data_IF_459076401024
#
_entry.id   IF_459076401024
#
_cell.length_a   1.000
_cell.length_b   1.000
_cell.length_c   1.000
_cell.angle_alpha   90.00
_cell.angle_beta   90.00
_cell.angle_gamma   90.00
#
_symmetry.space_group_name_H-M   'P 1'
#
loop_
_entity.id
_entity.type
_entity.pdbx_description
1 polymer ?
#
# COMPACT_ATOMS: atom_id res chain seq x y z
N UNK A 1 14.72 26.80 -67.69
CA UNK A 1 14.59 25.20 -66.94
C UNK A 1 13.34 26.00 -65.40
N UNK A 2 11.92 25.61 -66.19
CA UNK A 2 10.75 26.04 -65.18
C UNK A 2 10.75 24.82 -64.33
N UNK A 3 11.05 25.67 -62.76
CA UNK A 3 10.49 24.40 -61.67
C UNK A 3 8.85 24.19 -61.71
N UNK A 4 8.70 23.23 -62.36
CA UNK A 4 6.91 22.93 -61.67
C UNK A 4 6.44 23.13 -60.85
N UNK A 5 6.16 23.44 -59.82
CA UNK A 5 5.22 23.56 -58.58
C UNK A 5 4.18 22.41 -58.71
N UNK A 6 4.09 21.59 -58.48
CA UNK A 6 2.96 20.98 -58.21
C UNK A 6 1.88 21.65 -57.39
N UNK A 7 0.78 22.17 -58.31
CA UNK A 7 -0.30 22.86 -57.94
C UNK A 7 -1.06 21.96 -56.74
N UNK A 8 -0.63 22.27 -55.68
CA UNK A 8 -1.34 21.10 -54.62
C UNK A 8 -2.91 21.23 -54.34
N UNK A 9 -3.59 22.81 -54.74
CA UNK A 9 -4.63 22.95 -54.52
C UNK A 9 -5.57 22.47 -55.77
N UNK A 10 -4.66 22.21 -56.58
CA UNK A 10 -5.65 21.41 -58.27
C UNK A 10 -5.78 19.97 -57.90
N UNK A 11 -4.31 19.70 -57.84
CA UNK A 11 -4.54 18.11 -57.03
C UNK A 11 -5.44 17.47 -55.88
N UNK A 12 -5.37 18.07 -54.61
CA UNK A 12 -6.77 18.46 -53.87
C UNK A 12 -7.97 18.72 -54.64
N UNK A 13 -8.21 19.34 -55.16
CA UNK A 13 -9.76 19.34 -55.82
C UNK A 13 -9.87 18.07 -56.61
N UNK A 14 -9.08 17.62 -57.37
CA UNK A 14 -8.84 16.67 -58.25
C UNK A 14 -8.90 14.97 -57.51
N UNK A 15 -8.30 15.22 -56.63
CA UNK A 15 -8.54 14.09 -55.81
C UNK A 15 -9.64 13.98 -54.28
N UNK A 16 -10.88 15.49 -54.32
CA UNK A 16 -11.85 15.09 -53.52
C UNK A 16 -13.21 14.94 -54.06
N UNK A 17 -12.74 15.06 -56.22
CA UNK A 17 -13.71 14.92 -56.83
C UNK A 17 -13.75 13.37 -57.19
N UNK A 18 -12.61 12.71 -57.05
CA UNK A 18 -12.78 11.37 -57.69
C UNK A 18 -12.81 10.59 -56.43
N UNK A 19 -12.37 11.49 -54.89
CA UNK A 19 -12.87 10.60 -53.73
C UNK A 19 -14.56 10.74 -53.94
N UNK A 20 -15.54 11.39 -54.44
CA UNK A 20 -16.51 11.04 -54.60
C UNK A 20 -17.52 10.48 -54.99
N UNK A 21 -16.48 9.57 -56.48
CA UNK A 21 -17.21 8.93 -57.17
C UNK A 21 -17.08 7.42 -56.65
N UNK A 22 -16.13 7.09 -55.93
CA UNK A 22 -15.65 5.63 -55.25
C UNK A 22 -15.70 5.38 -53.54
N UNK A 23 -17.15 6.82 -53.00
CA UNK A 23 -17.23 6.77 -51.67
C UNK A 23 -16.95 5.51 -50.63
N UNK A 24 -17.99 4.70 -51.63
CA UNK A 24 -17.97 3.32 -50.75
C UNK A 24 -17.05 2.55 -50.24
N UNK A 25 -15.46 2.41 -51.08
CA UNK A 25 -14.84 1.81 -51.31
C UNK A 25 -13.73 2.37 -50.08
N UNK A 26 -13.54 4.34 -50.69
CA UNK A 26 -12.83 4.89 -50.03
C UNK A 26 -13.33 4.80 -48.23
N UNK A 27 -14.57 4.84 -48.21
CA UNK A 27 -14.73 4.86 -46.48
C UNK A 27 -14.40 3.34 -45.77
N UNK A 28 -14.62 2.32 -46.55
CA UNK A 28 -14.41 0.68 -46.03
C UNK A 28 -12.47 0.91 -45.74
N UNK A 29 -11.83 1.66 -46.43
CA UNK A 29 -10.47 1.81 -46.12
C UNK A 29 -10.25 2.85 -45.16
N UNK A 30 -10.51 3.34 -44.94
CA UNK A 30 -10.57 4.82 -44.11
C UNK A 30 -10.99 4.22 -42.91
N UNK A 31 -12.16 3.46 -42.70
CA UNK A 31 -12.30 2.67 -41.89
C UNK A 31 -12.13 1.65 -41.11
N UNK A 32 -11.23 1.10 -42.04
CA UNK A 32 -10.01 -0.05 -40.98
C UNK A 32 -8.83 0.50 -40.81
N UNK A 33 -8.56 1.53 -41.30
CA UNK A 33 -7.44 2.24 -40.80
C UNK A 33 -7.75 3.02 -39.29
N UNK A 34 -8.49 3.65 -39.33
CA UNK A 34 -9.34 4.30 -38.21
C UNK A 34 -9.42 3.27 -37.32
N UNK A 35 -9.99 1.98 -37.17
CA UNK A 35 -10.28 0.57 -36.29
C UNK A 35 -9.21 0.35 -35.71
N UNK A 36 -8.08 -0.14 -36.70
CA UNK A 36 -6.83 -0.17 -36.44
C UNK A 36 -6.13 0.89 -35.73
N UNK A 37 -6.07 2.08 -35.86
CA UNK A 37 -5.15 2.92 -35.03
C UNK A 37 -6.28 2.99 -33.78
N UNK A 38 -7.56 2.78 -33.53
CA UNK A 38 -7.70 3.34 -32.43
C UNK A 38 -7.69 1.87 -31.54
N UNK A 39 -7.93 0.87 -32.52
CA UNK A 39 -7.67 -0.18 -31.38
C UNK A 39 -6.40 -0.54 -30.92
N UNK A 40 -4.58 0.41 -31.50
CA UNK A 40 -3.98 0.14 -30.80
C UNK A 40 -3.99 1.23 -29.59
N UNK A 41 -4.52 2.68 -29.90
CA UNK A 41 -4.46 3.73 -28.78
C UNK A 41 -5.17 2.96 -27.85
N UNK A 42 -6.55 2.17 -27.91
CA UNK A 42 -7.16 1.76 -26.69
C UNK A 42 -6.38 0.40 -26.03
N UNK A 43 -5.65 -0.40 -26.37
CA UNK A 43 -4.64 -1.18 -26.14
C UNK A 43 -3.70 -0.31 -25.23
N UNK A 44 -2.86 0.20 -25.98
CA UNK A 44 -1.69 1.76 -25.44
C UNK A 44 -2.52 2.07 -23.73
N UNK A 45 -3.35 3.11 -24.26
CA UNK A 45 -4.45 3.27 -23.20
C UNK A 45 -5.00 2.32 -21.67
N UNK A 46 -5.16 1.48 -22.49
CA UNK A 46 -5.66 0.63 -21.26
C UNK A 46 -4.03 -0.10 -20.39
N UNK A 47 -3.10 -0.20 -21.50
CA UNK A 47 -2.15 -0.67 -20.28
C UNK A 47 -1.38 0.11 -19.97
N UNK A 48 -1.50 1.75 -20.33
CA UNK A 48 -1.37 2.77 -18.83
C UNK A 48 -1.68 2.91 -17.58
N UNK A 49 -3.04 2.82 -18.15
CA UNK A 49 -3.72 2.54 -17.17
C UNK A 49 -3.91 2.01 -16.07
N UNK A 50 -3.91 0.85 -16.25
CA UNK A 50 -3.22 -0.61 -15.58
C UNK A 50 -1.99 -0.15 -14.83
N UNK A 51 -1.10 0.41 -15.37
CA UNK A 51 0.40 0.71 -14.56
C UNK A 51 0.08 1.25 -13.80
N UNK A 52 -0.96 2.58 -13.82
CA UNK A 52 -1.16 4.02 -13.28
C UNK A 52 -1.49 3.14 -11.96
N UNK A 53 -3.15 2.74 -11.97
CA UNK A 53 -3.46 2.23 -10.88
C UNK A 53 -3.10 1.01 -10.30
N UNK A 54 -2.04 0.34 -10.76
CA UNK A 54 -1.37 -1.16 -9.92
C UNK A 54 -0.28 -0.53 -9.29
N UNK A 55 0.71 0.81 -9.77
CA UNK A 55 1.58 1.44 -9.18
C UNK A 55 0.78 2.29 -7.86
N UNK A 56 -0.48 3.36 -7.44
CA UNK A 56 -1.10 3.83 -6.81
C UNK A 56 -1.31 3.03 -5.56
N UNK A 57 -1.98 1.15 -6.04
CA UNK A 57 -2.41 0.44 -5.22
C UNK A 57 -1.15 -0.22 -4.50
N UNK A 58 0.01 -0.43 -5.16
CA UNK A 58 1.15 -0.73 -4.38
C UNK A 58 1.66 0.50 -3.44
N UNK A 59 1.31 1.52 -3.60
CA UNK A 59 1.88 2.75 -2.86
C UNK A 59 0.90 2.67 -1.42
N UNK A 60 -0.47 2.47 -1.49
CA UNK A 60 -1.19 2.23 -0.76
C UNK A 60 -1.36 1.15 -0.11
N UNK A 61 -1.14 -0.10 -0.36
CA UNK A 61 -0.41 -1.14 0.49
C UNK A 61 0.79 -0.81 1.13
N UNK A 62 1.67 -0.52 0.62
CA UNK A 62 3.05 -0.19 1.51
C UNK A 62 2.66 0.59 2.90
N UNK A 63 1.40 1.74 2.14
CA UNK A 63 1.47 3.09 3.26
C UNK A 63 2.79 4.00 3.48
N UNK A 64 3.74 4.08 2.70
CA UNK A 64 4.79 4.41 2.38
C UNK A 64 5.66 4.20 1.78
N UNK A 65 6.75 5.46 1.40
CA UNK A 65 7.59 5.09 0.48
C UNK A 65 8.82 4.03 0.20
N UNK A 66 8.80 3.87 1.62
CA UNK A 66 10.42 2.74 2.18
C UNK A 66 9.57 2.18 3.27
N UNK A 67 9.57 0.59 3.30
CA UNK A 67 9.49 0.33 4.82
C UNK A 67 10.64 -0.34 4.89
N UNK A 68 11.33 -0.27 6.13
CA UNK A 68 12.21 -1.21 7.00
C UNK A 68 11.84 -1.74 7.40
N UNK A 69 12.23 -3.51 7.66
CA UNK A 69 11.97 -4.23 8.86
C UNK A 69 13.06 -4.95 9.42
N UNK A 70 12.95 -5.17 10.71
CA UNK A 70 14.06 -6.42 11.28
C UNK A 70 13.22 -7.00 12.47
N UNK A 71 14.10 -8.28 12.55
CA UNK A 71 12.99 -9.02 13.75
C UNK A 71 14.01 -8.89 15.05
N UNK A 72 14.56 -7.88 14.83
CA UNK A 72 15.81 -7.56 16.23
C UNK A 72 15.39 -6.07 16.49
N UNK A 73 15.90 -5.70 17.68
CA UNK A 73 15.95 -3.87 17.76
C UNK A 73 16.77 -3.87 16.94
N UNK A 74 16.86 -2.31 16.56
CA UNK A 74 18.19 -1.82 16.04
C UNK A 74 19.41 -1.01 16.50
N UNK A 75 20.47 -1.28 16.51
CA UNK A 75 21.21 -0.33 17.12
C UNK A 75 21.58 0.89 17.03
N UNK A 76 22.44 1.23 17.55
CA UNK A 76 22.64 3.12 17.51
C UNK A 76 23.11 3.13 16.33
N UNK A 77 24.25 2.90 15.39
CA UNK A 77 24.53 3.18 14.50
C UNK A 77 23.20 2.82 13.10
N UNK A 78 21.85 1.40 13.54
CA UNK A 78 21.40 1.43 12.47
C UNK A 78 20.27 2.71 12.40
N UNK A 79 19.98 2.98 13.42
CA UNK A 79 18.92 4.11 13.89
C UNK A 79 19.62 5.27 13.49
N UNK A 80 20.68 5.62 13.31
CA UNK A 80 21.24 6.70 12.78
C UNK A 80 21.36 6.63 11.28
N UNK A 81 21.30 5.55 10.78
CA UNK A 81 20.80 5.33 8.96
C UNK A 81 19.73 5.48 8.83
N UNK A 82 18.97 4.88 9.37
CA UNK A 82 17.39 4.81 9.37
C UNK A 82 16.73 6.60 9.40
N UNK A 83 17.55 7.39 10.53
CA UNK A 83 17.11 8.59 10.66
C UNK A 83 17.38 9.44 10.02
N UNK A 84 18.88 9.06 9.16
CA UNK A 84 18.91 10.06 8.01
C UNK A 84 18.23 9.56 6.40
N UNK A 85 17.20 8.94 6.58
CA UNK A 85 16.26 8.65 5.87
C UNK A 85 14.69 9.35 5.38
N UNK A 86 14.37 9.81 4.55
CA UNK A 86 13.14 10.64 4.61
C UNK A 86 13.01 11.73 5.61
N UNK A 87 12.01 12.27 5.38
CA UNK A 87 11.69 13.93 5.85
C UNK A 87 10.46 13.34 6.72
N UNK A 88 9.62 12.41 6.72
CA UNK A 88 8.93 11.96 7.84
C UNK A 88 9.01 9.99 8.11
N UNK A 89 8.88 10.25 8.99
CA UNK A 89 9.31 9.06 9.58
C UNK A 89 8.34 8.22 10.78
N UNK A 90 7.60 7.08 10.58
CA UNK A 90 6.57 6.35 11.61
C UNK A 90 7.57 4.79 12.07
N UNK A 91 7.20 4.42 13.08
CA UNK A 91 7.53 3.44 13.66
C UNK A 91 6.18 2.08 13.71
N UNK A 92 6.68 1.24 13.89
CA UNK A 92 5.49 -0.39 14.37
C UNK A 92 6.57 -1.07 15.10
N UNK A 93 5.81 -1.80 15.98
CA UNK A 93 6.44 -2.79 16.27
C UNK A 93 5.07 -3.80 16.29
N UNK A 94 5.21 -4.94 15.76
CA UNK A 94 4.58 -6.04 15.19
C UNK A 94 4.96 -6.63 15.82
N UNK A 95 3.78 -8.16 16.51
CA UNK A 95 3.87 -9.25 17.44
C UNK A 95 2.25 -9.87 17.06
N UNK A 96 2.39 -11.43 17.25
CA UNK A 96 1.25 -11.96 17.82
C UNK A 96 1.58 -12.25 19.63
N UNK A 97 0.34 -11.68 19.99
CA UNK A 97 0.23 -11.82 21.21
C UNK A 97 -1.55 -12.27 21.64
N UNK A 98 -1.84 -12.40 22.48
CA UNK A 98 -3.64 -12.81 23.58
C UNK A 98 -4.30 -11.52 23.57
N UNK A 99 -5.58 -11.42 23.10
CA UNK A 99 -6.43 -10.41 23.58
C UNK A 99 -7.79 -10.92 24.83
N UNK A 100 -8.03 -10.50 25.68
CA UNK A 100 -8.92 -10.81 26.40
C UNK A 100 -10.05 -9.53 26.19
N UNK A 101 -11.35 -10.45 26.50
CA UNK A 101 -12.45 -9.32 26.36
C UNK A 101 -12.93 -9.46 27.86
N UNK A 102 -12.86 -8.46 28.43
CA UNK A 102 -13.42 -8.77 30.01
C UNK A 102 -14.64 -9.01 30.32
N UNK A 103 -15.60 -8.77 29.44
CA UNK A 103 -17.26 -8.86 29.73
C UNK A 103 -17.85 -10.34 29.29
N UNK A 104 -16.94 -11.09 28.53
CA UNK A 104 -17.19 -12.72 28.42
C UNK A 104 -16.06 -13.41 28.61
N UNK A 105 -15.28 -12.82 29.19
CA UNK A 105 -13.87 -13.52 29.33
C UNK A 105 -13.53 -14.30 28.15
N UNK A 106 -13.50 -14.10 26.58
CA UNK A 106 -12.94 -14.55 25.72
C UNK A 106 -12.04 -14.21 25.40
N UNK A 107 -10.91 -15.29 24.79
CA UNK A 107 -9.76 -15.01 24.39
C UNK A 107 -9.62 -15.14 23.20
N UNK A 108 -8.47 -14.47 22.49
CA UNK A 108 -8.62 -15.09 20.82
C UNK A 108 -6.81 -14.50 20.92
N UNK A 109 -6.29 -15.19 19.93
CA UNK A 109 -5.12 -14.98 19.39
C UNK A 109 -5.19 -13.51 18.37
N UNK A 110 -4.48 -12.40 18.30
CA UNK A 110 -4.09 -11.62 17.58
C UNK A 110 -2.85 -11.19 16.96
N UNK A 111 -2.61 -10.61 16.04
CA UNK A 111 -1.70 -9.90 15.89
C UNK A 111 -1.97 -8.26 16.21
N UNK A 112 -1.19 -7.52 17.16
CA UNK A 112 -0.47 -6.93 17.59
C UNK A 112 0.34 -5.87 17.30
N UNK A 113 -0.38 -4.43 16.71
CA UNK A 113 0.47 -3.35 15.63
C UNK A 113 0.80 -2.45 16.50
N UNK A 114 1.63 -2.06 17.70
CA UNK A 114 2.32 -0.56 18.21
C UNK A 114 2.65 0.19 17.10
N UNK A 115 1.92 0.99 17.05
CA UNK A 115 1.92 2.26 15.96
C UNK A 115 2.37 3.83 16.25
N UNK A 116 3.46 3.93 16.02
CA UNK A 116 3.91 5.43 16.41
C UNK A 116 4.23 6.62 14.80
N UNK A 117 3.86 7.84 15.38
CA UNK A 117 3.63 9.25 14.04
C UNK A 117 2.50 8.71 13.46
N UNK A 118 2.66 9.34 11.97
CA UNK A 118 1.93 9.82 11.12
C UNK A 118 1.17 8.24 10.03
N UNK A 119 2.01 7.33 9.83
CA UNK A 119 1.70 6.50 9.20
C UNK A 119 0.39 5.95 9.10
N UNK A 120 -0.78 5.68 8.38
CA UNK A 120 0.10 5.25 6.83
C UNK A 120 0.12 7.16 6.04
N UNK A 121 1.19 7.20 5.39
CA UNK A 121 1.30 7.73 4.63
C UNK A 121 0.66 8.32 3.36
N UNK A 122 0.41 6.73 2.66
CA UNK A 122 -0.50 6.51 1.69
C UNK A 122 -1.46 5.58 1.95
N UNK A 123 -3.14 5.80 1.17
CA UNK A 123 -4.01 4.96 1.74
C UNK A 123 -4.59 5.55 3.22
N UNK A 124 -5.50 4.91 3.87
CA UNK A 124 -5.66 5.28 4.97
C UNK A 124 -6.60 3.64 5.78
N UNK A 125 -6.21 4.11 6.96
CA UNK A 125 -6.46 2.91 8.16
C UNK A 125 -8.45 3.20 8.28
N UNK A 126 -9.36 2.34 7.82
CA UNK A 126 -10.67 2.35 7.27
C UNK A 126 -10.89 2.23 8.76
N UNK A 127 -12.06 2.85 9.55
CA UNK A 127 -12.55 2.69 10.83
C UNK A 127 -13.58 2.92 11.03
N UNK A 128 -14.31 2.62 11.65
CA UNK A 128 -15.71 2.98 12.57
C UNK A 128 -15.98 3.26 13.54
N UNK A 129 -16.19 4.57 14.54
CA UNK A 129 -16.05 5.53 13.52
C UNK A 129 -14.70 5.96 12.56
N UNK A 130 -14.87 6.73 11.43
CA UNK A 130 -13.86 7.59 10.86
C UNK A 130 -13.11 8.49 11.93
N UNK A 131 -13.57 8.73 13.00
CA UNK A 131 -12.43 9.66 13.79
C UNK A 131 -11.27 8.58 14.66
N UNK A 132 -12.07 7.25 14.87
CA UNK A 132 -10.86 6.47 15.48
C UNK A 132 -9.74 6.26 14.95
N UNK A 133 -9.40 6.50 13.36
CA UNK A 133 -8.44 6.14 12.82
C UNK A 133 -6.98 7.31 13.60
N UNK A 134 -7.66 8.57 13.84
CA UNK A 134 -6.56 9.37 14.78
C UNK A 134 -7.06 8.88 16.22
N UNK A 135 -7.70 9.29 16.34
CA UNK A 135 -8.05 9.37 17.72
C UNK A 135 -7.41 8.37 18.89
N UNK A 136 -7.19 6.93 18.18
CA UNK A 136 -6.79 6.06 19.19
C UNK A 136 -5.54 5.89 19.61
N UNK A 137 -4.48 6.82 18.64
CA UNK A 137 -3.28 7.48 19.03
C UNK A 137 -2.78 8.40 20.53
N UNK A 138 -4.45 8.61 20.94
CA UNK A 138 -4.23 9.20 22.21
C UNK A 138 -4.18 8.95 23.40
N UNK A 139 -3.59 8.32 24.01
CA UNK A 139 -3.90 7.57 25.23
C UNK A 139 -3.88 6.06 25.47
N UNK A 140 -4.85 5.57 26.38
CA UNK A 140 -5.05 3.72 26.05
C UNK A 140 -6.31 3.11 25.26
N UNK A 141 -6.33 3.83 24.19
CA UNK A 141 -7.45 3.14 23.09
C UNK A 141 -6.69 1.98 21.81
N UNK A 142 -7.67 1.25 21.63
CA UNK A 142 -7.04 0.26 20.79
C UNK A 142 -8.34 0.07 19.32
N UNK A 143 -7.48 0.49 18.47
CA UNK A 143 -8.79 0.19 16.62
C UNK A 143 -8.41 -1.94 16.98
N UNK A 144 -9.52 -2.41 16.84
CA UNK A 144 -9.73 -3.61 17.32
C UNK A 144 -10.74 -4.24 15.69
N UNK A 145 -9.84 -5.25 15.05
CA UNK A 145 -10.87 -5.58 13.81
C UNK A 145 -12.45 -5.81 13.65
N UNK A 146 -13.26 -5.12 13.23
CA UNK A 146 -14.20 -5.75 12.97
C UNK A 146 -14.72 -6.87 13.17
N UNK A 147 -14.36 -8.13 12.33
CA UNK A 147 -14.85 -9.27 12.95
C UNK A 147 -14.49 -9.93 14.15
N UNK A 148 -12.96 -9.53 14.60
CA UNK A 148 -13.05 -9.84 16.27
C UNK A 148 -14.08 -9.57 17.27
N UNK A 149 -14.45 -7.87 17.04
CA UNK A 149 -15.63 -7.16 17.92
C UNK A 149 -16.74 -7.82 17.88
N UNK A 150 -17.68 -8.33 16.38
CA UNK A 150 -18.73 -9.11 16.20
C UNK A 150 -18.30 -10.44 16.28
N UNK A 151 -17.37 -11.34 16.52
CA UNK A 151 -17.32 -12.78 17.05
C UNK A 151 -17.61 -12.89 18.84
N UNK A 152 -16.86 -11.89 19.40
CA UNK A 152 -17.08 -11.62 20.91
C UNK A 152 -18.37 -10.38 21.37
N UNK A 153 -18.92 -10.52 20.81
CA UNK A 153 -20.35 -8.92 20.90
C UNK A 153 -19.96 -7.70 21.33
N UNK A 154 -18.60 -7.47 21.00
CA UNK A 154 -17.57 -6.32 21.85
C UNK A 154 -17.95 -5.04 21.03
N UNK A 155 -18.40 -3.87 21.22
CA UNK A 155 -18.80 -2.26 20.46
C UNK A 155 -17.34 -1.41 21.43
N UNK A 156 -17.34 -0.39 20.21
CA UNK A 156 -16.47 0.62 20.17
C UNK A 156 -17.15 1.47 22.11
N UNK A 157 -16.08 1.71 22.94
CA UNK A 157 -16.14 2.08 23.94
C UNK A 157 -16.06 1.10 25.20
N UNK A 158 -16.29 -0.37 24.84
CA UNK A 158 -16.03 -0.93 25.75
C UNK A 158 -14.42 -1.64 25.69
N UNK A 159 -14.14 -2.46 27.07
CA UNK A 159 -12.49 -2.61 27.27
C UNK A 159 -12.16 -4.21 26.94
N UNK A 160 -10.75 -4.12 26.40
CA UNK A 160 -10.06 -4.80 26.02
C UNK A 160 -8.53 -4.97 26.70
N UNK A 161 -8.46 -6.29 26.94
CA UNK A 161 -7.47 -6.28 27.94
C UNK A 161 -6.14 -7.28 26.86
N UNK A 162 -4.82 -6.21 26.80
CA UNK A 162 -3.81 -6.92 25.66
C UNK A 162 -2.60 -7.09 26.80
N UNK A 163 -1.91 -7.99 27.27
CA UNK A 163 -1.09 -8.30 28.24
C UNK A 163 -1.38 -7.96 29.22
N UNK A 164 -0.75 -6.85 30.44
CA UNK A 164 -0.76 -6.25 31.44
C UNK A 164 -1.82 -5.57 31.72
N UNK A 165 -2.37 -4.19 29.81
CA UNK A 165 -2.88 -3.23 30.06
C UNK A 165 -4.02 -3.81 29.80
N UNK A 166 -5.03 -2.76 30.16
CA UNK A 166 -6.66 -2.13 29.43
C UNK A 166 -6.88 -1.20 29.27
N UNK A 167 -7.00 -1.40 26.83
CA UNK A 167 -7.32 -0.39 26.58
C UNK A 167 -8.98 -0.55 25.90
N UNK A 168 -9.23 0.81 25.57
CA UNK A 168 -10.89 1.45 25.38
C UNK A 168 -11.00 0.97 23.93
N UNK A 169 -11.51 0.54 23.35
CA UNK A 169 -11.86 0.29 21.70
C UNK A 169 -12.63 1.63 21.49
N UNK A 170 -11.38 2.03 20.53
CA UNK A 170 -11.62 3.80 20.07
C UNK A 170 -12.36 3.17 18.58
N UNK A 171 -12.17 2.20 17.82
CA UNK A 171 -13.16 1.82 16.81
C UNK A 171 -13.19 0.61 16.10
N UNK A 172 -13.80 0.30 15.45
CA UNK A 172 -13.92 -0.99 14.62
C UNK A 172 -12.91 -1.15 13.45
N UNK A 173 -11.84 -1.42 13.23
CA UNK A 173 -11.11 -1.79 11.99
C UNK A 173 -11.57 -2.28 10.76
N UNK A 174 -12.18 -1.75 10.13
CA UNK A 174 -12.23 -2.56 8.63
C UNK A 174 -11.11 -2.81 7.45
N UNK A 175 -10.38 -2.11 7.44
CA UNK A 175 -9.07 -2.51 6.47
C UNK A 175 -7.86 -1.57 7.09
N UNK A 176 -6.74 -1.90 6.82
CA UNK A 176 -5.63 -1.07 6.73
C UNK A 176 -4.29 -1.52 5.66
N UNK A 177 -3.61 -0.63 5.35
CA UNK A 177 -2.51 -0.60 4.11
C UNK A 177 -2.00 -2.04 4.89
N UNK A 178 -1.52 -2.89 3.78
CA UNK A 178 -0.49 -4.04 4.11
C UNK A 178 -1.59 -5.20 4.49
N UNK A 179 -2.85 -4.89 4.80
CA UNK A 179 -3.52 -6.43 5.48
C UNK A 179 -4.71 -6.57 4.10
N UNK A 180 -4.61 -8.01 3.75
CA UNK A 180 -5.25 -8.29 2.60
C UNK A 180 -6.26 -8.79 3.40
N UNK A 181 -7.70 -9.10 2.88
CA UNK A 181 -8.98 -10.16 3.35
C UNK A 181 -8.90 -10.82 3.84
N UNK A 182 -7.74 -12.21 3.15
CA UNK A 182 -7.30 -13.28 3.77
C UNK A 182 -6.74 -13.31 5.12
N UNK A 183 -5.67 -12.93 5.15
CA UNK A 183 -4.86 -12.31 6.58
C UNK A 183 -5.45 -11.94 7.34
N UNK A 184 -6.59 -10.95 7.56
CA UNK A 184 -7.30 -10.80 8.56
C UNK A 184 -8.24 -12.26 8.78
N UNK A 185 -8.21 -13.02 8.80
CA UNK A 185 -8.79 -13.64 8.93
C UNK A 185 -8.18 -15.08 10.21
N UNK A 186 -7.19 -14.76 9.44
CA UNK A 186 -6.20 -16.00 10.45
C UNK A 186 -6.01 -15.71 11.65
N UNK A 187 -5.30 -14.26 11.84
CA UNK A 187 -5.22 -13.41 13.00
C UNK A 187 -5.35 -12.25 12.92
N UNK A 188 -6.84 -11.54 13.25
CA UNK A 188 -7.33 -10.85 13.31
C UNK A 188 -5.98 -9.49 14.29
N UNK A 189 -6.08 -8.25 13.50
CA UNK A 189 -5.15 -7.17 13.82
C UNK A 189 -5.84 -6.27 14.79
N UNK A 190 -4.95 -5.82 15.88
CA UNK A 190 -5.79 -5.06 16.87
C UNK A 190 -4.04 -4.04 17.20
N UNK A 191 -4.77 -2.73 16.43
CA UNK A 191 -3.78 -1.70 16.38
C UNK A 191 -3.36 -0.62 18.12
N UNK A 192 -2.42 -0.80 18.23
CA UNK A 192 -2.73 0.64 19.85
C UNK A 192 -1.35 1.80 19.67
N UNK A 193 -0.98 2.24 20.32
CA UNK A 193 -0.31 3.63 20.12
C UNK A 193 1.13 3.08 20.58
N UNK A 194 2.39 3.45 19.52
CA UNK A 194 3.59 2.58 20.49
C UNK A 194 3.72 2.95 21.64
N UNK A 195 3.54 4.23 22.00
CA UNK A 195 3.71 4.90 23.56
C UNK A 195 3.33 4.01 24.51
N UNK A 196 1.90 3.25 24.35
CA UNK A 196 1.41 2.29 25.14
C UNK A 196 2.13 0.97 25.56
N UNK A 197 2.97 0.48 24.19
CA UNK A 197 3.58 -0.67 24.32
C UNK A 197 4.23 -1.34 26.01
N UNK A 198 4.66 -0.25 26.32
CA UNK A 198 5.73 -0.76 27.73
C UNK A 198 4.88 -1.14 28.55
N UNK A 199 3.85 -0.34 28.67
CA UNK A 199 2.87 -0.84 29.81
C UNK A 199 2.34 -2.27 29.38
N UNK A 200 2.20 -2.65 28.03
CA UNK A 200 1.25 -4.52 28.47
C UNK A 200 2.48 -4.99 28.61
N UNK A 201 3.71 -5.01 28.46
CA UNK A 201 4.75 -6.07 29.36
C UNK A 201 5.12 -7.14 28.70
N UNK A 202 4.48 -6.88 26.78
CA UNK A 202 5.04 -7.73 25.93
C UNK A 202 6.08 -7.24 25.75
N UNK A 203 6.66 -5.87 25.29
CA UNK A 203 8.22 -5.80 24.87
C UNK A 203 9.30 -6.64 26.15
N UNK A 204 9.54 -7.70 25.71
CA UNK A 204 10.32 -8.29 26.62
C UNK A 204 11.59 -9.02 26.08
N UNK A 205 12.59 -9.38 26.45
CA UNK A 205 13.47 -10.63 25.97
C UNK A 205 12.78 -11.60 25.58
N UNK A 206 12.89 -12.43 24.66
CA UNK A 206 11.93 -13.66 24.48
C UNK A 206 10.69 -13.12 23.50
N UNK A 207 10.30 -11.82 23.36
CA UNK A 207 9.07 -11.54 22.18
C UNK A 207 9.74 -11.73 21.17
N UNK A 208 8.92 -11.65 20.08
CA UNK A 208 9.42 -11.87 18.39
C UNK A 208 8.69 -10.67 17.67
N UNK A 209 9.38 -9.79 18.19
CA UNK A 209 9.02 -8.31 17.83
C UNK A 209 9.37 -8.46 16.50
N UNK A 210 8.53 -7.74 15.10
CA UNK A 210 8.84 -7.40 14.18
C UNK A 210 9.02 -5.91 14.11
N UNK A 211 10.06 -5.26 14.08
CA UNK A 211 10.53 -3.52 13.91
C UNK A 211 10.44 -3.23 12.65
N UNK A 212 9.39 -2.11 12.33
CA UNK A 212 9.33 -1.72 11.14
C UNK A 212 9.27 -0.23 11.07
N UNK A 213 9.88 0.93 10.31
CA UNK A 213 10.13 2.35 10.28
C UNK A 213 9.63 2.52 8.85
N UNK A 214 8.47 2.92 8.39
CA UNK A 214 8.10 3.81 7.34
C UNK A 214 8.52 5.12 7.49
N UNK A 215 8.84 5.37 6.23
CA UNK A 215 9.72 6.54 5.55
C UNK A 215 8.65 6.91 4.25
N UNK A 216 8.62 8.59 4.66
CA UNK A 216 7.97 9.21 3.45
C UNK A 216 9.46 10.45 2.79
N UNK A 217 8.99 10.59 1.69
CA UNK A 217 9.83 11.87 1.19
C UNK A 217 8.29 12.96 0.71
N UNK A 218 8.73 14.32 1.16
CA UNK A 218 8.06 15.26 0.88
C UNK A 218 8.08 15.92 -0.23
N UNK A 219 9.53 15.29 -0.91
CA UNK A 219 9.90 15.50 -2.56
C UNK A 219 9.88 14.38 -3.34
N UNK A 220 9.67 14.37 -4.98
CA UNK A 220 9.92 13.30 -5.56
C UNK A 220 11.56 12.72 -5.40
N UNK A 221 11.86 11.86 -4.77
CA UNK A 221 13.53 11.30 -4.43
C UNK A 221 13.55 9.71 -5.75
N UNK A 222 14.52 9.53 -6.52
CA UNK A 222 14.90 8.87 -7.30
C UNK A 222 14.88 7.35 -6.34
N UNK A 223 13.77 6.60 -5.64
CA UNK A 223 13.95 5.50 -4.81
C UNK A 223 15.03 4.52 -5.31
N UNK A 224 15.01 4.33 -6.52
CA UNK A 224 16.15 3.44 -7.08
C UNK A 224 17.45 3.77 -6.80
N UNK A 225 17.59 5.13 -6.48
CA UNK A 225 19.47 5.53 -6.26
C UNK A 225 19.60 5.30 -4.73
N UNK A 226 18.05 5.78 -4.42
CA UNK A 226 18.61 5.09 -2.39
C UNK A 226 18.21 3.50 -1.84
N UNK A 227 17.58 2.61 -2.71
CA UNK A 227 17.37 1.02 -2.47
C UNK A 227 19.40 1.19 -2.68
N UNK A 228 20.16 1.39 -4.11
CA UNK A 228 21.26 0.70 -3.99
C UNK A 228 22.40 1.42 -3.16
N UNK A 229 21.63 2.52 -1.95
CA UNK A 229 22.89 3.19 -0.90
C UNK A 229 22.64 2.46 -0.10
N UNK A 230 21.56 1.80 0.35
CA UNK A 230 21.33 1.01 1.13
C UNK A 230 21.19 -0.59 1.48
N UNK A 231 21.52 -0.71 0.14
CA UNK A 231 21.39 -2.02 -0.08
C UNK A 231 22.86 -3.01 0.64
N UNK A 232 23.57 -2.55 0.39
CA UNK A 232 25.20 -3.73 0.97
C UNK A 232 24.95 -3.00 2.74
N UNK A 233 24.45 -1.92 3.19
CA UNK A 233 24.90 -1.75 4.76
C UNK A 233 23.36 -2.61 5.10
N UNK A 234 22.41 -2.41 4.84
CA UNK A 234 21.43 -3.30 5.45
C UNK A 234 21.58 -4.84 5.25
N UNK A 235 21.76 -5.51 3.62
CA UNK A 235 22.32 -6.74 3.76
C UNK A 235 22.88 -7.56 5.00
N UNK A 236 24.41 -6.51 5.00
CA UNK A 236 25.26 -6.63 6.33
C UNK A 236 25.00 -7.01 7.45
N UNK A 237 23.49 -6.47 7.75
CA UNK A 237 23.26 -6.07 9.13
C UNK A 237 21.66 -6.77 9.16
N UNK A 238 21.25 -7.43 8.34
CA UNK A 238 20.67 -8.67 7.88
C UNK A 238 19.11 -7.62 8.45
N UNK A 239 19.10 -6.67 7.47
CA UNK A 239 17.35 -5.59 7.25
C UNK A 239 17.43 -5.83 5.98
N UNK A 240 16.15 -5.77 6.24
CA UNK A 240 14.72 -5.98 5.44
C UNK A 240 14.34 -4.45 4.79
N UNK A 241 13.93 -4.69 3.71
CA UNK A 241 13.52 -3.12 3.19
C UNK A 241 12.08 -3.48 2.15
N UNK A 242 11.28 -2.82 2.14
CA UNK A 242 10.67 -3.06 1.24
C UNK A 242 10.23 -1.62 0.25
N UNK A 243 10.19 -1.44 -1.08
CA UNK A 243 9.23 -0.04 -1.87
C UNK A 243 8.18 -0.24 -2.19
N UNK A 244 7.55 0.44 -2.82
CA UNK A 244 6.12 0.67 -3.76
C UNK A 244 7.21 -0.06 -5.40
N UNK A 245 7.78 -0.13 -5.69
CA UNK A 245 8.48 -0.76 -6.52
C UNK A 245 8.59 -2.44 -6.43
N UNK A 246 9.16 -2.65 -5.16
CA UNK A 246 8.89 -4.32 -4.54
C UNK A 246 7.83 -4.08 -4.79
N UNK A 247 6.87 -3.79 -3.87
CA UNK A 247 5.80 -4.25 -3.66
C UNK A 247 4.75 -4.07 -4.76
N UNK A 248 4.74 -3.92 -5.85
CA UNK A 248 4.40 -4.09 -7.08
C UNK A 248 5.11 -5.28 -7.60
N UNK A 249 6.10 -5.63 -7.75
CA UNK A 249 6.48 -6.62 -8.67
C UNK A 249 6.21 -8.27 -7.54
N UNK A 250 5.69 -7.78 -6.19
CA UNK A 250 5.03 -9.58 -5.48
C UNK A 250 3.94 -9.05 -6.33
N UNK A 251 3.48 -8.05 -6.03
CA UNK A 251 1.94 -8.10 -6.40
C UNK A 251 1.66 -8.98 -7.94
N UNK A 252 2.79 -8.60 -8.68
CA UNK A 252 2.37 -8.68 -10.24
C UNK A 252 2.99 -10.44 -10.26
N UNK A 253 3.47 -10.81 -9.45
CA UNK A 253 4.14 -12.00 -8.89
C UNK A 253 3.16 -13.11 -8.90
N UNK A 254 2.56 -12.59 -7.18
CA UNK A 254 1.34 -13.54 -6.82
C UNK A 254 -0.14 -13.58 -8.17
N UNK A 255 -0.49 -12.20 -8.96
CA UNK A 255 -1.31 -12.99 -9.84
C UNK A 255 -0.48 -13.74 -11.02
N UNK A 256 0.31 -13.75 -11.51
CA UNK A 256 1.11 -14.38 -12.18
C UNK A 256 0.75 -15.97 -11.86
N UNK A 257 1.17 -16.15 -10.97
CA UNK A 257 1.03 -17.63 -9.84
C UNK A 257 0.15 -18.34 -9.94
N UNK A 258 -1.23 -16.97 -9.55
CA UNK A 258 -2.35 -17.80 -9.78
C UNK A 258 -3.32 -17.96 -11.23
N UNK A 259 -2.99 -17.20 -12.35
CA UNK A 259 -3.44 -17.59 -13.37
C UNK A 259 -2.80 -19.04 -13.72
N UNK A 260 -0.97 -19.25 -13.38
CA UNK A 260 -0.60 -20.47 -13.88
C UNK A 260 -1.05 -21.57 -13.37
N UNK A 261 -1.99 -21.71 -12.44
CA UNK A 261 -2.46 -22.55 -11.90
C UNK A 261 -4.08 -22.68 -11.71
N UNK A 262 -4.71 -22.07 -12.90
CA UNK A 262 -6.37 -21.95 -13.44
C UNK A 262 -5.97 -22.72 -14.72
#
# INVERSE_FOLDING_TARGET
>A
MQKNGLNFTWLARMAWRDSRKNRSRLFLFIASIVIGIAALVAIDSLSHNLRREIDMQAAELLGADLEISNRRPYTDEQQKLIDSLGDRRSEERRFTSMILFPRNNGTRIIEVRALGGAFPYYGELKTEPATAARSFRNGLFALVDQTLLLQFGARVGDSVRIGKTAFIIAGALKGAPGQSGVSASVAPVVYIPLASLPQTGLEQKGSRINYRYYVKWDKPVDIAAVEKRIEEPFELEGINWDTVASQKEDTSRSFRDVIRFL
#
